data_IF_331889733770
#
_entry.id   IF_331889733770
#
_cell.length_a   1.000
_cell.length_b   1.000
_cell.length_c   1.000
_cell.angle_alpha   90.00
_cell.angle_beta   90.00
_cell.angle_gamma   90.00
#
_symmetry.space_group_name_H-M   'P 1'
#
loop_
_entity.id
_entity.type
_entity.pdbx_description
1 polymer ?
#
# COMPACT_ATOMS: atom_id res chain seq x y z
N UNK A 1 -45.93 -64.83 63.31
CA UNK A 1 -44.83 -63.94 62.54
C UNK A 1 -44.22 -65.19 61.18
N UNK A 2 -43.88 -66.18 61.39
CA UNK A 2 -43.65 -66.80 60.26
C UNK A 2 -44.33 -67.11 59.02
N UNK A 3 -45.57 -67.25 58.99
CA UNK A 3 -46.47 -67.59 58.17
C UNK A 3 -46.63 -66.30 57.31
N UNK A 4 -46.49 -64.75 57.78
CA UNK A 4 -46.13 -63.53 57.07
C UNK A 4 -45.00 -63.66 55.99
N UNK A 5 -43.95 -64.13 56.86
CA UNK A 5 -42.27 -63.98 56.17
C UNK A 5 -42.53 -65.16 54.93
N UNK A 6 -43.24 -66.38 55.23
CA UNK A 6 -43.29 -67.11 54.27
C UNK A 6 -44.28 -66.81 52.63
N UNK A 7 -45.59 -66.23 53.11
CA UNK A 7 -46.23 -65.44 52.22
C UNK A 7 -45.89 -64.61 51.42
N UNK A 8 -44.79 -63.60 52.20
CA UNK A 8 -44.03 -62.48 51.41
C UNK A 8 -42.92 -63.29 50.56
N UNK A 9 -42.14 -64.14 50.56
CA UNK A 9 -41.08 -65.06 50.40
C UNK A 9 -42.14 -65.55 48.95
N UNK A 10 -42.88 -66.30 48.91
CA UNK A 10 -44.19 -66.65 47.72
C UNK A 10 -43.96 -65.75 46.90
N UNK A 11 -44.34 -64.19 47.05
CA UNK A 11 -44.76 -63.29 46.23
C UNK A 11 -43.70 -62.59 45.82
N UNK A 12 -42.50 -62.64 46.54
CA UNK A 12 -41.05 -62.01 46.34
C UNK A 12 -40.54 -63.10 45.02
N UNK A 13 -40.90 -64.59 45.06
CA UNK A 13 -40.61 -65.75 44.44
C UNK A 13 -41.20 -65.39 42.69
N UNK A 14 -42.55 -65.06 42.72
CA UNK A 14 -43.16 -65.06 41.87
C UNK A 14 -43.26 -63.86 41.06
N UNK A 15 -42.71 -62.74 41.98
CA UNK A 15 -42.74 -61.48 41.26
C UNK A 15 -41.15 -61.18 40.67
N UNK A 16 -39.93 -62.14 40.56
CA UNK A 16 -38.92 -62.57 39.92
C UNK A 16 -39.38 -62.85 38.31
N UNK A 17 -39.72 -63.16 38.37
CA UNK A 17 -39.78 -63.73 36.58
C UNK A 17 -40.57 -62.51 36.11
N UNK A 18 -41.89 -61.76 36.83
CA UNK A 18 -42.27 -60.34 35.91
C UNK A 18 -41.15 -59.68 35.89
N UNK A 19 -40.38 -59.22 37.27
CA UNK A 19 -39.38 -58.15 37.30
C UNK A 19 -38.24 -58.74 35.97
N UNK A 20 -37.76 -59.72 35.87
CA UNK A 20 -36.77 -60.05 34.78
C UNK A 20 -37.87 -60.21 33.53
N UNK A 21 -38.73 -59.80 32.88
CA UNK A 21 -39.79 -59.54 32.14
C UNK A 21 -39.47 -58.43 31.87
N UNK A 22 -40.03 -57.21 32.76
CA UNK A 22 -39.98 -55.73 32.59
C UNK A 22 -38.60 -55.49 32.57
N UNK A 23 -37.30 -56.09 32.72
CA UNK A 23 -35.81 -55.49 33.17
C UNK A 23 -35.37 -56.09 31.41
N UNK A 24 -36.43 -57.62 30.72
CA UNK A 24 -36.27 -57.53 29.53
C UNK A 24 -36.59 -56.16 28.01
N UNK A 25 -37.86 -56.65 28.39
CA UNK A 25 -38.74 -55.38 28.20
C UNK A 25 -37.93 -53.91 27.77
N UNK A 26 -37.47 -53.91 28.93
CA UNK A 26 -36.74 -52.09 29.29
C UNK A 26 -35.40 -52.16 28.36
N UNK A 27 -34.63 -53.54 28.40
CA UNK A 27 -33.79 -53.32 27.55
C UNK A 27 -33.72 -53.62 25.64
N UNK A 28 -34.58 -54.01 25.56
CA UNK A 28 -35.38 -54.25 24.63
C UNK A 28 -35.88 -53.00 24.08
N UNK A 29 -36.84 -52.08 24.96
CA UNK A 29 -37.04 -50.64 24.29
C UNK A 29 -35.80 -49.96 24.17
N UNK A 30 -35.22 -50.08 25.43
CA UNK A 30 -33.78 -49.28 24.81
C UNK A 30 -33.08 -49.30 23.77
N UNK A 31 -32.94 -50.46 23.35
CA UNK A 31 -31.95 -50.81 22.44
C UNK A 31 -33.04 -50.18 20.94
N UNK A 32 -33.85 -51.27 20.41
CA UNK A 32 -35.03 -50.94 19.67
C UNK A 32 -35.23 -49.57 19.60
N UNK A 33 -35.84 -48.58 20.23
CA UNK A 33 -36.90 -47.64 20.32
C UNK A 33 -35.75 -45.91 20.86
N UNK A 34 -35.40 -45.92 21.70
CA UNK A 34 -34.87 -45.13 22.48
C UNK A 34 -33.64 -44.81 21.78
N UNK A 35 -32.77 -45.36 21.49
CA UNK A 35 -30.92 -45.21 20.80
C UNK A 35 -31.35 -44.94 18.91
N UNK A 36 -32.54 -45.50 18.21
CA UNK A 36 -32.83 -44.87 17.29
C UNK A 36 -33.34 -43.68 16.94
N UNK A 37 -34.23 -43.17 18.15
CA UNK A 37 -34.63 -42.33 18.02
C UNK A 37 -34.19 -40.88 18.23
N UNK A 38 -32.73 -41.06 19.38
CA UNK A 38 -31.99 -40.05 20.09
C UNK A 38 -31.12 -40.36 18.31
N UNK A 39 -30.99 -40.78 17.88
CA UNK A 39 -30.18 -40.85 16.12
C UNK A 39 -30.59 -39.57 15.53
N UNK A 40 -32.18 -39.95 15.54
CA UNK A 40 -32.39 -39.18 14.28
C UNK A 40 -32.61 -37.92 15.22
N UNK A 41 -32.56 -37.39 16.31
CA UNK A 41 -33.31 -36.17 17.02
C UNK A 41 -31.78 -35.39 16.46
N UNK A 42 -30.31 -36.29 17.17
CA UNK A 42 -29.34 -35.71 17.14
C UNK A 42 -28.50 -35.45 15.50
N UNK A 43 -29.20 -36.35 14.41
CA UNK A 43 -29.03 -36.01 13.13
C UNK A 43 -29.79 -35.12 12.39
N UNK A 44 -30.65 -34.81 12.95
CA UNK A 44 -31.93 -33.42 12.67
C UNK A 44 -30.96 -31.99 13.87
N UNK A 45 -30.53 -32.24 14.63
CA UNK A 45 -30.38 -30.98 15.16
C UNK A 45 -28.96 -30.42 14.62
N UNK A 46 -28.07 -31.63 14.09
CA UNK A 46 -26.96 -31.93 13.36
C UNK A 46 -26.81 -31.00 12.02
N UNK A 47 -27.64 -31.42 11.32
CA UNK A 47 -28.71 -30.89 10.54
C UNK A 47 -29.23 -29.34 9.96
N UNK A 48 -29.49 -29.08 10.92
CA UNK A 48 -30.12 -27.79 11.61
C UNK A 48 -28.95 -26.57 12.05
N UNK A 49 -28.14 -27.07 12.80
CA UNK A 49 -27.63 -26.07 13.18
C UNK A 49 -26.12 -26.54 12.63
N UNK A 50 -25.42 -27.93 12.50
CA UNK A 50 -24.40 -27.48 11.78
C UNK A 50 -24.28 -26.78 10.29
N UNK A 51 -25.96 -27.05 9.26
CA UNK A 51 -25.56 -25.67 8.52
C UNK A 51 -25.30 -24.72 8.51
N UNK A 52 -25.98 -24.58 9.76
CA UNK A 52 -25.95 -22.68 10.16
C UNK A 52 -24.77 -22.45 10.86
N UNK A 53 -24.15 -23.14 11.38
CA UNK A 53 -22.41 -22.88 11.45
C UNK A 53 -21.73 -22.92 10.96
N UNK A 54 -22.17 -23.80 9.97
CA UNK A 54 -20.89 -23.87 8.30
C UNK A 54 -21.34 -22.77 7.44
N UNK A 55 -22.36 -22.03 7.82
CA UNK A 55 -23.04 -20.85 6.89
C UNK A 55 -22.35 -19.96 7.46
N UNK A 56 -22.40 -19.79 8.61
CA UNK A 56 -21.68 -18.76 9.90
C UNK A 56 -19.88 -18.33 9.13
N UNK A 57 -19.08 -19.51 8.98
CA UNK A 57 -17.98 -19.69 8.68
C UNK A 57 -17.38 -19.79 7.54
N UNK A 58 -18.34 -20.39 6.66
CA UNK A 58 -18.04 -19.54 5.16
C UNK A 58 -18.12 -17.82 4.97
N UNK A 59 -19.37 -17.34 5.55
CA UNK A 59 -19.53 -16.45 5.84
C UNK A 59 -18.25 -15.17 6.12
N UNK A 60 -17.67 -15.68 7.65
CA UNK A 60 -16.43 -15.23 8.14
C UNK A 60 -15.03 -15.32 7.47
N UNK A 61 -14.91 -16.47 7.04
CA UNK A 61 -14.04 -17.10 5.82
C UNK A 61 -14.32 -15.82 4.80
N UNK A 62 -15.19 -15.61 3.99
CA UNK A 62 -15.67 -14.75 3.08
C UNK A 62 -15.52 -13.31 3.11
N UNK A 63 -15.62 -12.97 4.98
CA UNK A 63 -15.41 -11.50 5.36
C UNK A 63 -14.02 -11.65 5.80
N UNK A 64 -13.44 -12.28 5.83
CA UNK A 64 -12.02 -12.64 6.21
C UNK A 64 -11.18 -12.11 5.41
N UNK A 65 -11.59 -13.03 3.79
CA UNK A 65 -10.77 -12.54 2.77
C UNK A 65 -11.06 -11.40 2.14
N UNK A 66 -11.71 -11.09 1.97
CA UNK A 66 -12.25 -9.43 1.84
C UNK A 66 -11.52 -8.80 2.58
N UNK A 67 -11.64 -8.28 3.31
CA UNK A 67 -10.79 -7.30 4.63
C UNK A 67 -9.22 -7.19 3.98
N UNK A 68 -8.73 -8.90 3.80
CA UNK A 68 -7.50 -9.14 3.74
C UNK A 68 -6.99 -8.13 2.26
N UNK A 69 -8.10 -8.69 0.86
CA UNK A 69 -7.72 -8.38 -0.24
C UNK A 69 -7.68 -6.01 0.09
N UNK A 70 -8.99 -5.72 0.41
CA UNK A 70 -8.87 -4.71 0.86
C UNK A 70 -7.58 -3.73 1.81
N UNK A 71 -7.50 -4.43 2.43
CA UNK A 71 -5.80 -4.36 3.20
C UNK A 71 -4.77 -3.89 1.66
N UNK A 72 -4.64 -5.04 1.20
CA UNK A 72 -3.74 -5.40 0.45
C UNK A 72 -3.83 -4.07 -0.58
N UNK A 73 -4.99 -3.92 -0.84
CA UNK A 73 -5.15 -2.95 -1.92
C UNK A 73 -5.31 -1.63 -1.91
N UNK A 74 -5.41 -0.95 -0.02
CA UNK A 74 -4.83 0.05 0.09
C UNK A 74 -3.79 0.41 1.08
N UNK A 75 -3.16 -0.90 0.69
CA UNK A 75 -1.01 -0.35 0.54
C UNK A 75 -0.72 -0.65 -0.18
N UNK A 76 -1.12 -0.94 -1.21
CA UNK A 76 -0.72 -0.88 -2.45
C UNK A 76 -0.70 0.23 -3.48
N UNK A 77 -2.11 0.43 -3.02
CA UNK A 77 -2.81 2.51 -3.57
C UNK A 77 -1.40 3.57 -2.42
N UNK A 78 -1.18 3.21 -1.60
CA UNK A 78 0.17 3.55 -0.70
C UNK A 78 1.40 4.09 -0.77
N UNK A 79 1.29 2.78 -1.29
CA UNK A 79 3.17 2.60 -2.06
C UNK A 79 2.86 3.37 -3.59
N UNK A 80 2.11 3.40 -4.30
CA UNK A 80 2.20 4.00 -5.48
C UNK A 80 2.44 5.40 -5.23
N UNK A 81 1.28 5.93 -4.48
CA UNK A 81 1.24 7.42 -4.04
C UNK A 81 2.52 7.82 -3.38
N UNK A 82 3.24 6.98 -2.78
CA UNK A 82 3.98 7.63 -2.63
C UNK A 82 5.61 7.61 -3.29
N UNK A 83 5.68 6.15 -4.24
CA UNK A 83 6.57 6.62 -5.71
C UNK A 83 6.22 7.40 -6.49
N UNK A 84 4.72 7.89 -6.89
CA UNK A 84 4.75 8.79 -7.81
C UNK A 84 4.73 10.17 -6.92
N UNK A 85 5.24 10.28 -5.41
CA UNK A 85 6.00 11.31 -4.64
C UNK A 85 7.01 11.96 -5.09
N UNK A 86 7.62 10.97 -4.70
CA UNK A 86 9.28 10.38 -4.28
C UNK A 86 9.71 11.02 -5.99
N UNK A 87 8.61 10.57 -6.97
CA UNK A 87 9.24 10.79 -8.62
C UNK A 87 8.85 11.69 -8.94
N UNK A 88 8.13 12.78 -8.48
CA UNK A 88 7.52 13.71 -8.33
C UNK A 88 8.50 14.77 -8.26
N UNK A 89 9.25 14.59 -6.85
CA UNK A 89 10.34 15.48 -6.40
C UNK A 89 11.71 15.08 -7.35
N UNK A 90 12.09 14.33 -7.35
CA UNK A 90 12.87 13.80 -7.90
C UNK A 90 12.90 14.36 -9.56
N UNK A 91 12.22 14.76 -10.42
CA UNK A 91 11.71 15.25 -11.39
C UNK A 91 11.79 17.02 -10.93
N UNK A 92 11.22 17.45 -9.97
CA UNK A 92 11.61 18.63 -9.69
C UNK A 92 12.65 18.86 -9.44
N UNK A 93 13.66 18.31 -8.63
CA UNK A 93 14.61 18.50 -8.45
C UNK A 93 15.57 18.63 -9.30
N UNK A 94 15.50 17.63 -10.10
CA UNK A 94 16.36 17.62 -11.37
C UNK A 94 16.05 19.08 -12.44
N UNK A 95 14.95 19.20 -12.41
CA UNK A 95 14.42 20.34 -13.31
C UNK A 95 15.38 21.80 -12.95
N UNK A 96 15.09 21.80 -11.38
CA UNK A 96 16.03 22.94 -10.82
C UNK A 96 17.48 23.26 -10.82
N UNK A 97 17.71 22.22 -10.50
CA UNK A 97 19.26 22.09 -11.19
C UNK A 97 19.58 22.31 -12.89
N UNK A 98 19.02 21.81 -13.70
CA UNK A 98 19.16 22.25 -14.50
C UNK A 98 18.94 23.53 -15.62
N UNK A 99 17.84 23.87 -15.09
CA UNK A 99 17.71 25.49 -14.93
C UNK A 99 19.30 26.31 -13.79
N UNK A 100 19.26 25.77 -13.27
CA UNK A 100 20.45 26.49 -12.43
C UNK A 100 21.52 26.60 -13.26
N UNK A 101 22.01 25.33 -13.17
CA UNK A 101 23.07 25.05 -14.37
C UNK A 101 23.30 25.74 -15.43
N UNK A 102 22.06 25.87 -16.24
CA UNK A 102 22.21 26.60 -17.59
C UNK A 102 22.33 28.38 -17.50
N UNK A 103 21.65 28.38 -16.54
CA UNK A 103 21.53 30.21 -15.97
C UNK A 103 23.02 30.16 -15.44
N UNK A 104 23.56 29.57 -15.00
CA UNK A 104 25.30 29.48 -14.53
C UNK A 104 25.97 29.82 -15.84
N UNK A 105 25.90 28.77 -16.55
CA UNK A 105 26.43 28.84 -17.79
C UNK A 105 26.26 30.33 -18.82
N UNK A 106 24.68 30.48 -18.65
CA UNK A 106 24.53 32.08 -19.81
C UNK A 106 25.17 33.08 -19.05
N UNK A 107 25.13 33.43 -17.59
CA UNK A 107 26.05 34.12 -16.94
C UNK A 107 27.03 34.11 -17.13
N UNK A 108 28.21 32.99 -17.15
CA UNK A 108 29.37 32.92 -17.66
C UNK A 108 29.90 33.36 -19.22
N UNK A 109 29.06 32.93 -20.33
CA UNK A 109 28.91 33.55 -21.24
C UNK A 109 28.98 35.25 -21.50
N UNK A 110 27.70 35.76 -20.94
CA UNK A 110 27.91 36.82 -20.88
C UNK A 110 29.01 38.03 -20.50
N UNK A 111 29.00 37.25 -19.33
CA UNK A 111 30.53 37.62 -18.38
C UNK A 111 31.65 37.99 -19.13
N UNK A 112 31.91 36.90 -19.97
CA UNK A 112 33.51 36.30 -20.80
C UNK A 112 32.76 37.38 -22.23
N UNK A 113 31.65 37.65 -22.76
CA UNK A 113 31.32 38.95 -23.66
C UNK A 113 31.14 39.94 -23.73
N UNK A 114 31.46 40.32 -22.30
CA UNK A 114 31.63 41.52 -21.97
C UNK A 114 32.91 42.52 -21.71
N UNK A 115 33.54 40.80 -21.08
CA UNK A 115 34.99 41.12 -20.91
C UNK A 115 35.39 41.44 -22.12
N UNK A 116 35.66 41.00 -23.41
CA UNK A 116 36.01 40.85 -24.52
C UNK A 116 35.27 42.01 -25.40
N UNK A 117 34.28 42.86 -25.51
CA UNK A 117 33.44 43.68 -25.48
C UNK A 117 34.91 45.19 -24.90
N UNK A 118 34.83 44.92 -23.67
CA UNK A 118 35.89 46.20 -22.74
C UNK A 118 36.92 45.88 -23.78
N UNK A 119 37.74 44.92 -23.76
CA UNK A 119 39.16 44.48 -24.39
C UNK A 119 39.01 44.95 -25.74
N UNK A 120 38.33 45.03 -26.75
CA UNK A 120 38.20 45.59 -28.28
C UNK A 120 38.02 47.15 -27.96
N UNK A 121 37.16 47.77 -27.09
CA UNK A 121 36.84 49.12 -27.01
C UNK A 121 38.42 49.57 -26.60
N UNK A 122 39.11 49.09 -25.42
CA UNK A 122 40.11 49.77 -25.15
C UNK A 122 40.77 49.52 -26.40
N UNK A 123 41.52 48.25 -27.39
CA UNK A 123 42.18 48.21 -28.63
C UNK A 123 41.38 49.16 -29.70
N UNK A 124 40.59 49.62 -29.63
CA UNK A 124 39.93 50.14 -30.98
C UNK A 124 39.92 52.13 -30.47
N UNK A 125 40.28 52.53 -29.09
CA UNK A 125 40.12 53.92 -28.42
C UNK A 125 41.85 53.98 -28.87
N UNK A 126 42.75 53.19 -28.32
CA UNK A 126 44.02 53.23 -28.67
C UNK A 126 44.59 53.53 -30.07
N UNK A 127 44.13 52.43 -30.67
CA UNK A 127 44.08 53.09 -32.20
C UNK A 127 43.10 54.36 -32.61
N UNK A 128 42.22 54.90 -32.40
CA UNK A 128 41.50 56.02 -32.98
C UNK A 128 42.78 57.15 -32.11
N UNK A 129 42.96 57.07 -30.75
CA UNK A 129 44.00 57.89 -30.08
C UNK A 129 45.02 58.38 -31.39
N UNK A 130 45.77 57.10 -31.95
CA UNK A 130 47.27 57.06 -32.83
C UNK A 130 46.78 57.60 -34.08
N UNK A 131 45.59 57.48 -34.73
CA UNK A 131 45.18 57.64 -35.92
C UNK A 131 44.90 59.28 -35.69
N UNK A 132 44.37 59.94 -34.76
CA UNK A 132 44.10 61.23 -34.89
C UNK A 132 45.32 62.15 -34.61
N UNK A 133 46.27 61.62 -33.31
CA UNK A 133 47.67 62.10 -33.90
C UNK A 133 48.22 62.24 -35.36
N UNK A 134 48.37 61.14 -36.04
CA UNK A 134 48.53 61.54 -37.45
C UNK A 134 47.62 62.58 -38.09
N UNK A 135 46.60 62.40 -37.96
CA UNK A 135 45.56 63.21 -38.81
C UNK A 135 45.76 64.92 -38.02
N UNK A 136 46.13 64.89 -37.12
CA UNK A 136 46.36 66.23 -36.90
C UNK A 136 48.05 66.65 -37.36
N UNK A 137 49.00 66.12 -37.16
CA UNK A 137 50.10 66.24 -37.96
C UNK A 137 50.37 65.87 -39.24
N UNK A 138 49.10 66.07 -40.51
CA UNK A 138 49.00 66.00 -41.84
C UNK A 138 48.30 67.34 -41.55
N UNK A 139 47.21 67.36 -40.91
CA UNK A 139 46.79 68.82 -40.94
C UNK A 139 47.72 69.69 -40.85
N UNK A 140 48.08 69.80 -39.72
CA UNK A 140 49.53 71.22 -39.19
C UNK A 140 50.28 71.51 -40.58
N UNK A 141 50.78 70.43 -40.84
CA UNK A 141 51.86 70.55 -42.61
C UNK A 141 51.54 70.89 -43.89
N UNK A 142 49.92 70.39 -43.77
CA UNK A 142 49.33 70.77 -44.97
C UNK A 142 49.03 72.63 -44.80
N UNK A 143 48.34 72.88 -43.29
CA UNK A 143 48.21 74.56 -43.34
C UNK A 143 49.97 75.24 -43.09
N UNK A 144 51.06 74.69 -42.70
CA UNK A 144 51.94 75.02 -43.17
C UNK A 144 52.59 75.61 -44.07
N UNK A 145 52.74 74.26 -45.10
CA UNK A 145 52.55 74.09 -46.75
C UNK A 145 52.07 75.04 -47.42
N UNK A 146 50.61 75.63 -47.24
CA UNK A 146 49.75 76.15 -48.16
C UNK A 146 49.55 77.72 -47.36
N UNK A 147 50.83 78.20 -46.20
CA UNK A 147 51.03 79.67 -46.24
C UNK A 147 52.06 80.17 -46.61
N UNK A 148 52.46 79.33 -47.56
CA UNK A 148 53.56 80.15 -47.99
C UNK A 148 53.32 80.11 -49.94
N UNK A 149 52.48 81.42 -50.10
CA UNK A 149 52.31 82.34 -50.94
C UNK A 149 52.24 83.42 -50.69
#
# INVERSE_FOLDING_TARGET
MEATLHALGGLLVKAIPTFLLVLCLYLYLKHVFFRPLARVLEARRQATEGMRQQAEELLAHAAAKTAEYERALQAARTELYREMEATRQRWREHHARAVAEAREQARAVVAEARGQIQAELELARAELQAHSQRLAVLIADSILQGRVA
#
